data_IF_301645145833
#
_entry.id   IF_301645145833
#
_cell.length_a   1.000
_cell.length_b   1.000
_cell.length_c   1.000
_cell.angle_alpha   90.00
_cell.angle_beta   90.00
_cell.angle_gamma   90.00
#
_symmetry.space_group_name_H-M   'P 1'
#
loop_
_entity.id
_entity.type
_entity.pdbx_description
1 polymer ?
#
# COMPACT_ATOMS: atom_id res chain seq x y z
N UNK A 1 -21.98 -3.66 -19.80
CA UNK A 1 -20.40 -3.46 -19.24
C UNK A 1 -20.18 -4.16 -17.88
N UNK A 2 -19.87 -5.32 -17.75
CA UNK A 2 -19.01 -5.95 -16.50
C UNK A 2 -18.68 -5.36 -15.32
N UNK A 3 -18.86 -5.54 -13.96
CA UNK A 3 -18.31 -5.13 -13.30
C UNK A 3 -17.17 -6.08 -12.79
N UNK A 4 -15.90 -5.21 -13.00
CA UNK A 4 -14.52 -6.13 -12.89
C UNK A 4 -13.73 -4.89 -11.86
N UNK A 5 -12.83 -5.83 -10.95
CA UNK A 5 -11.82 -5.16 -9.79
C UNK A 5 -10.88 -4.38 -10.73
N UNK A 6 -10.68 -3.03 -9.78
CA UNK A 6 -9.45 -2.48 -10.29
C UNK A 6 -8.27 -2.54 -10.16
N UNK A 7 -7.36 -2.27 -10.75
CA UNK A 7 -5.80 -2.14 -10.28
C UNK A 7 -5.57 -0.63 -10.34
N UNK A 8 -5.19 -0.04 -8.65
CA UNK A 8 -4.98 1.75 -9.12
C UNK A 8 -3.20 1.70 -8.42
N UNK A 9 -2.74 2.62 -8.90
CA UNK A 9 -1.32 2.75 -8.38
C UNK A 9 -1.68 4.46 -7.80
N UNK A 10 -1.32 4.89 -6.68
CA UNK A 10 -1.07 5.87 -6.00
C UNK A 10 0.72 6.42 -6.08
N UNK A 11 1.26 6.95 -6.74
CA UNK A 11 2.92 7.25 -6.83
C UNK A 11 3.43 8.48 -6.72
N UNK A 12 4.27 9.05 -6.95
CA UNK A 12 4.89 10.57 -7.10
C UNK A 12 5.51 10.55 -5.62
N UNK A 13 5.96 11.94 -6.15
CA UNK A 13 6.63 12.46 -4.73
C UNK A 13 6.15 13.04 -3.36
N UNK A 14 4.82 13.73 -3.71
CA UNK A 14 3.65 14.25 -3.04
C UNK A 14 3.39 13.72 -1.99
N UNK A 15 2.96 14.40 -0.63
CA UNK A 15 1.48 13.78 0.47
C UNK A 15 0.43 13.13 -0.25
N UNK A 16 -0.04 12.56 0.27
CA UNK A 16 -1.50 11.55 -0.11
C UNK A 16 -1.20 10.41 -0.97
N UNK A 17 -0.58 10.01 -1.02
CA UNK A 17 -0.28 8.56 -1.58
C UNK A 17 -1.34 7.40 -0.87
N UNK A 18 -0.64 7.56 0.71
CA UNK A 18 -1.63 6.11 1.35
C UNK A 18 -3.05 6.65 1.93
N UNK A 19 -3.02 8.06 1.90
CA UNK A 19 -4.11 8.37 2.37
C UNK A 19 -5.29 8.29 1.39
N UNK A 20 -5.38 8.75 0.08
CA UNK A 20 -6.11 8.61 -1.11
C UNK A 20 -6.50 6.49 -0.69
N UNK A 21 -5.33 5.99 -1.06
CA UNK A 21 -5.76 4.46 -0.61
C UNK A 21 -6.65 3.86 0.65
N UNK A 22 -6.29 4.72 1.82
CA UNK A 22 -7.31 4.69 3.29
C UNK A 22 -8.99 5.04 2.81
N UNK A 23 -8.66 6.31 2.24
CA UNK A 23 -10.02 7.18 1.59
C UNK A 23 -11.09 6.12 0.78
N UNK A 24 -9.91 5.71 0.06
CA UNK A 24 -10.86 4.50 -1.05
C UNK A 24 -11.46 3.22 0.04
N UNK A 25 -10.56 2.81 0.95
CA UNK A 25 -10.63 1.97 1.95
C UNK A 25 -11.72 2.03 2.47
N UNK A 26 -12.06 3.69 2.83
CA UNK A 26 -13.11 4.51 3.77
C UNK A 26 -14.25 3.74 3.23
N UNK A 27 -14.43 4.27 1.60
CA UNK A 27 -15.69 4.51 1.23
C UNK A 27 -16.16 2.70 0.51
N UNK A 28 -15.27 1.84 1.07
CA UNK A 28 -15.46 0.12 0.28
C UNK A 28 -16.53 -0.27 2.15
N UNK A 29 -15.75 -0.05 3.33
CA UNK A 29 -16.40 -0.29 4.03
C UNK A 29 -17.40 0.41 4.70
N UNK A 30 -17.90 1.54 4.05
CA UNK A 30 -19.40 2.20 3.93
C UNK A 30 -20.19 1.20 3.13
N UNK A 31 -19.82 0.61 2.35
CA UNK A 31 -20.86 -0.19 1.47
C UNK A 31 -20.31 -1.33 1.64
N UNK A 32 -20.16 -2.21 3.01
CA UNK A 32 -19.93 -3.10 3.33
C UNK A 32 -19.05 -4.34 3.20
N UNK A 33 -18.07 -3.79 2.24
CA UNK A 33 -17.17 -4.57 1.51
C UNK A 33 -15.95 -4.44 2.49
N UNK A 34 -15.40 -6.15 2.36
CA UNK A 34 -14.67 -6.40 3.01
C UNK A 34 -12.66 -5.90 2.60
N UNK A 35 -12.02 -4.99 3.30
CA UNK A 35 -10.81 -4.81 2.89
C UNK A 35 -9.46 -5.57 3.82
N UNK A 36 -8.92 -5.55 3.40
CA UNK A 36 -7.42 -6.05 3.77
C UNK A 36 -6.60 -4.72 3.49
N UNK A 37 -5.86 -4.43 4.39
CA UNK A 37 -4.42 -3.19 4.36
C UNK A 37 -3.44 -3.95 4.41
N UNK A 38 -2.31 -4.18 3.26
CA UNK A 38 -0.96 -4.64 4.22
C UNK A 38 0.10 -3.34 3.74
N UNK A 39 0.72 -3.46 4.90
CA UNK A 39 1.91 -2.07 5.06
C UNK A 39 3.15 -2.53 5.21
N UNK A 40 3.80 -1.98 3.91
CA UNK A 40 5.04 -2.83 4.14
C UNK A 40 5.98 -1.55 4.51
N UNK A 41 7.11 -1.99 5.33
CA UNK A 41 8.22 -0.87 5.73
C UNK A 41 7.40 0.12 6.84
N UNK A 42 6.13 -0.08 7.39
CA UNK A 42 6.19 0.80 8.53
C UNK A 42 6.26 0.08 10.09
N UNK A 43 6.54 0.94 10.78
CA UNK A 43 6.15 0.17 12.88
C UNK A 43 4.86 0.58 13.09
N UNK A 44 4.79 -0.16 14.12
CA UNK A 44 3.62 -0.17 14.85
C UNK A 44 2.84 1.31 15.79
N UNK A 45 1.86 1.42 15.80
CA UNK A 45 1.26 1.84 16.99
C UNK A 45 0.95 3.41 17.27
N UNK A 46 1.73 4.54 15.77
CA UNK A 46 2.02 5.41 15.89
C UNK A 46 0.55 6.33 14.71
N UNK A 47 0.29 5.81 13.81
CA UNK A 47 -0.45 6.25 12.43
C UNK A 47 -1.88 5.90 13.06
N UNK A 48 -2.73 7.19 13.26
CA UNK A 48 -4.17 7.08 13.61
C UNK A 48 -4.98 5.85 13.03
N UNK A 49 -4.93 5.74 11.20
CA UNK A 49 -5.40 4.23 10.56
C UNK A 49 -5.38 3.38 11.68
N UNK A 50 -3.85 2.62 12.02
CA UNK A 50 -3.59 1.66 12.81
C UNK A 50 -4.24 1.54 14.03
N UNK A 51 -4.79 2.71 14.66
CA UNK A 51 -5.26 2.78 15.49
C UNK A 51 -7.02 2.72 15.80
N UNK A 52 -6.86 3.07 14.70
CA UNK A 52 -8.68 2.61 14.42
C UNK A 52 -9.19 1.55 13.90
N UNK A 53 -8.13 0.62 13.00
CA UNK A 53 -8.68 -0.71 12.05
C UNK A 53 -9.21 -1.39 13.18
N UNK A 54 -8.93 -1.57 14.56
CA UNK A 54 -9.23 -2.95 15.17
C UNK A 54 -10.84 -2.83 15.48
N UNK A 55 -11.36 -1.63 15.24
CA UNK A 55 -12.46 -1.34 15.63
C UNK A 55 -13.80 -1.27 14.47
N UNK A 56 -13.07 -1.99 13.69
CA UNK A 56 -13.49 -2.05 12.06
C UNK A 56 -13.83 -3.20 11.74
N UNK A 57 -15.31 -4.14 12.23
CA UNK A 57 -15.05 -5.47 11.68
C UNK A 57 -14.77 -6.29 10.30
N UNK A 58 -15.06 -5.05 9.29
CA UNK A 58 -14.76 -5.69 8.03
C UNK A 58 -13.53 -5.06 7.31
N UNK A 59 -12.70 -4.80 8.34
CA UNK A 59 -10.74 -4.23 8.18
C UNK A 59 -9.84 -4.90 8.76
N UNK A 60 -9.16 -5.90 7.72
CA UNK A 60 -8.57 -6.48 8.02
C UNK A 60 -6.70 -5.78 8.10
N UNK A 61 -5.81 -5.83 8.46
CA UNK A 61 -4.65 -4.63 8.93
C UNK A 61 -3.53 -5.42 9.44
N UNK A 62 -2.59 -5.32 8.34
CA UNK A 62 -0.96 -6.07 8.37
C UNK A 62 -0.04 -4.86 8.28
N UNK A 63 0.78 -4.92 9.28
CA UNK A 63 2.44 -4.23 8.98
C UNK A 63 3.27 -5.07 8.83
N UNK A 64 3.69 -5.10 7.45
CA UNK A 64 4.95 -6.17 7.06
C UNK A 64 6.42 -5.28 7.42
N UNK A 65 7.03 -5.65 7.96
CA UNK A 65 8.59 -4.24 8.28
C UNK A 65 8.90 -4.29 9.94
N UNK A 66 9.61 -3.62 9.80
CA UNK A 66 10.38 -3.39 10.93
C UNK A 66 10.37 -1.87 11.85
N UNK A 67 9.51 -0.91 10.86
CA UNK A 67 9.79 0.07 10.32
C UNK A 67 10.82 0.56 9.62
N UNK A 68 10.74 2.10 9.46
CA UNK A 68 12.10 2.36 8.35
C UNK A 68 12.77 3.50 9.72
N UNK A 69 14.20 3.48 9.59
CA UNK A 69 15.41 4.19 10.47
C UNK A 69 15.73 4.59 9.51
N UNK A 70 15.91 6.35 8.22
CA UNK A 70 16.60 7.16 7.57
C UNK A 70 17.94 6.66 8.50
N UNK A 71 18.91 6.31 7.35
CA UNK A 71 19.99 6.10 7.65
C UNK A 71 21.07 4.88 8.03
N UNK A 72 20.46 4.22 8.11
CA UNK A 72 20.42 2.62 8.19
C UNK A 72 20.45 1.54 7.25
N UNK A 73 21.72 1.08 7.22
CA UNK A 73 21.89 -0.05 5.62
C UNK A 73 20.64 -1.26 5.62
N UNK A 74 20.10 -1.34 4.58
CA UNK A 74 19.21 -2.41 4.57
C UNK A 74 19.96 -3.60 5.19
N UNK A 75 18.71 -4.60 5.82
CA UNK A 75 19.44 -5.85 6.47
C UNK A 75 18.68 -6.96 5.82
N UNK A 76 19.85 -7.68 6.25
CA UNK A 76 19.17 -8.80 5.79
C UNK A 76 17.49 -9.54 5.98
N UNK A 77 17.03 -9.28 7.53
CA UNK A 77 16.48 -9.05 8.28
C UNK A 77 15.01 -8.54 7.70
N UNK A 78 15.36 -7.11 6.65
CA UNK A 78 14.61 -6.05 6.18
C UNK A 78 13.62 -6.71 4.89
N UNK A 79 14.84 -7.60 4.63
CA UNK A 79 14.46 -8.25 2.82
C UNK A 79 13.49 -9.64 3.47
N UNK A 80 13.88 -9.80 4.55
CA UNK A 80 13.39 -11.09 4.91
C UNK A 80 11.78 -11.12 5.39
N UNK A 81 11.28 -9.80 6.29
CA UNK A 81 10.39 -9.43 6.44
C UNK A 81 9.12 -8.39 5.51
N UNK A 82 10.10 -8.32 4.78
CA UNK A 82 9.30 -7.68 3.14
C UNK A 82 8.69 -8.58 2.21
N UNK A 83 9.67 -9.49 2.01
CA UNK A 83 9.04 -11.10 1.06
C UNK A 83 8.32 -11.91 2.06
N UNK A 84 8.23 -12.05 3.13
CA UNK A 84 7.39 -12.31 4.33
C UNK A 84 5.70 -11.62 4.11
N UNK A 85 5.71 -10.14 4.10
CA UNK A 85 4.96 -9.72 3.85
C UNK A 85 4.44 -9.42 2.32
N UNK A 86 5.15 -9.82 1.15
CA UNK A 86 4.70 -10.17 -0.02
C UNK A 86 3.84 -11.65 0.23
N UNK A 87 4.38 -12.71 0.46
CA UNK A 87 3.84 -13.60 0.74
C UNK A 87 2.69 -13.73 1.32
N UNK A 88 2.26 -13.00 2.17
CA UNK A 88 0.63 -12.62 3.08
C UNK A 88 -0.12 -11.65 2.09
N UNK A 89 1.03 -10.67 1.41
CA UNK A 89 -0.25 -10.06 0.40
C UNK A 89 -0.73 -11.41 -1.17
N UNK A 90 0.05 -12.14 -1.26
CA UNK A 90 0.13 -13.52 -2.55
C UNK A 90 -1.05 -14.37 -1.74
N UNK A 91 -1.22 -14.64 -0.76
CA UNK A 91 -2.24 -15.57 0.30
C UNK A 91 -4.15 -14.49 0.17
N UNK A 92 -3.48 -13.41 0.65
CA UNK A 92 -4.63 -12.86 0.59
C UNK A 92 -5.66 -11.96 -0.25
N UNK A 93 -4.63 -12.58 -1.57
CA UNK A 93 -5.24 -12.18 -3.00
C UNK A 93 -5.80 -13.25 -3.22
N UNK A 94 -4.97 -14.03 -3.32
CA UNK A 94 -5.87 -15.66 -3.80
C UNK A 94 -6.75 -16.17 -3.12
N UNK A 95 -6.78 -16.02 -1.76
CA UNK A 95 -7.83 -16.09 -1.22
C UNK A 95 -9.18 -15.56 -1.32
N UNK A 96 -9.54 -14.68 -2.25
CA UNK A 96 -10.95 -14.23 -2.44
C UNK A 96 -11.87 -13.99 -1.77
N UNK A 97 -11.19 -13.24 -0.37
CA UNK A 97 -11.91 -12.81 0.60
C UNK A 97 -12.49 -11.55 0.72
N UNK A 98 -11.41 -10.15 -0.22
CA UNK A 98 -11.97 -8.95 -0.09
C UNK A 98 -12.32 -8.65 -1.42
N UNK A 99 -12.57 -7.43 -1.24
CA UNK A 99 -13.41 -7.01 -2.61
C UNK A 99 -12.10 -5.59 -2.70
N UNK A 100 -11.60 -5.49 -1.37
CA UNK A 100 -9.89 -4.57 -1.80
C UNK A 100 -8.61 -4.76 -0.77
N UNK A 101 -7.99 -4.62 -1.57
CA UNK A 101 -6.45 -5.11 -1.12
C UNK A 101 -5.55 -3.54 -1.41
N UNK A 102 -5.20 -3.38 -0.30
CA UNK A 102 -4.28 -2.44 -0.41
C UNK A 102 -2.60 -2.53 -0.55
N UNK A 103 -2.07 -2.39 -0.88
CA UNK A 103 -0.36 -2.87 -0.92
C UNK A 103 0.42 -1.02 -0.82
N UNK A 104 0.20 -1.23 0.69
CA UNK A 104 0.74 0.34 0.99
C UNK A 104 2.46 0.18 1.17
N UNK A 105 3.22 1.12 0.40
CA UNK A 105 4.25 1.48 0.05
C UNK A 105 5.34 0.24 -0.22
N UNK A 106 4.27 -0.54 -1.04
CA UNK A 106 4.98 -1.75 -1.81
C UNK A 106 6.06 -1.38 -3.14
N UNK A 107 6.04 -0.36 -3.45
CA UNK A 107 6.88 -0.06 -4.60
C UNK A 107 8.58 0.20 -4.15
N UNK A 108 8.54 0.44 -2.64
CA UNK A 108 10.00 0.73 -2.62
C UNK A 108 10.86 -1.06 -2.44
N UNK A 109 9.53 -2.17 -2.21
CA UNK A 109 10.34 -3.42 -2.47
C UNK A 109 11.41 -3.94 -3.43
N UNK A 110 10.96 -3.07 -4.68
CA UNK A 110 11.53 -2.91 -6.07
C UNK A 110 12.58 -2.33 -5.97
N UNK A 111 12.69 -0.94 -5.75
CA UNK A 111 13.58 -0.14 -4.67
C UNK A 111 14.49 -0.03 -4.16
N UNK A 112 14.22 -1.16 -3.29
CA UNK A 112 15.19 -1.56 -2.62
C UNK A 112 15.99 -3.15 -2.83
N UNK A 113 16.09 -3.94 -4.19
CA UNK A 113 16.11 -4.69 -4.82
C UNK A 113 16.12 -5.90 -3.81
N UNK A 114 14.90 -5.76 -3.06
CA UNK A 114 14.54 -6.89 -2.16
C UNK A 114 13.27 -8.07 -3.34
N UNK A 115 12.58 -7.09 -3.90
CA UNK A 115 11.43 -8.19 -4.73
C UNK A 115 11.23 -8.08 -6.52
N UNK A 116 11.30 -8.84 -7.38
CA UNK A 116 11.80 -8.40 -8.60
C UNK A 116 10.20 -7.64 -8.83
N UNK A 117 9.68 -6.81 -10.16
CA UNK A 117 9.17 -6.13 -10.40
C UNK A 117 8.02 -7.06 -11.23
N UNK A 118 8.70 -8.28 -11.87
CA UNK A 118 7.97 -9.40 -12.65
C UNK A 118 7.37 -9.80 -11.50
N UNK A 119 7.74 -10.09 -9.91
CA UNK A 119 6.92 -11.15 -9.45
C UNK A 119 5.55 -9.80 -9.04
N UNK A 120 5.78 -8.92 -8.86
CA UNK A 120 4.56 -7.66 -8.34
C UNK A 120 3.90 -7.34 -9.58
N UNK A 121 4.14 -7.67 -11.09
CA UNK A 121 3.16 -8.21 -12.25
C UNK A 121 2.24 -9.30 -11.88
N UNK A 122 3.09 -10.49 -11.61
CA UNK A 122 2.51 -11.90 -11.29
C UNK A 122 1.52 -11.71 -10.45
N UNK A 123 1.49 -10.67 -9.43
CA UNK A 123 0.67 -10.76 -8.32
C UNK A 123 -0.73 -10.68 -8.74
N UNK A 124 -0.82 -9.58 -9.80
CA UNK A 124 -1.55 -8.34 -10.18
C UNK A 124 -2.33 -9.39 -11.40
N UNK A 125 -1.49 -10.04 -12.05
CA UNK A 125 -2.28 -11.14 -13.34
C UNK A 125 -2.73 -11.94 -12.61
N UNK A 126 -3.25 -12.84 -11.64
CA UNK A 126 -3.43 -13.51 -10.81
C UNK A 126 -4.66 -13.45 -9.56
N UNK A 127 -4.98 -12.25 -9.59
CA UNK A 127 -5.67 -11.94 -9.03
C UNK A 127 -7.24 -11.94 -9.43
N UNK A 128 -8.23 -12.38 -8.96
CA UNK A 128 -9.63 -12.49 -8.73
C UNK A 128 -10.35 -11.42 -9.87
N UNK A 129 -10.66 -11.45 -10.67
CA UNK A 129 -11.63 -10.70 -11.22
C UNK A 129 -12.46 -10.03 -10.55
N UNK A 130 -13.11 -9.84 -9.71
CA UNK A 130 -13.94 -9.26 -8.65
C UNK A 130 -13.13 -8.11 -7.84
N UNK A 131 -11.49 -8.53 -7.36
CA UNK A 131 -11.05 -8.15 -6.61
C UNK A 131 -10.17 -6.88 -7.21
N UNK A 132 -10.46 -5.67 -6.24
CA UNK A 132 -9.71 -4.37 -6.37
C UNK A 132 -8.32 -4.17 -5.90
N UNK A 133 -7.20 -3.82 -6.26
CA UNK A 133 -5.86 -3.56 -5.69
C UNK A 133 -5.74 -2.45 -6.24
N UNK A 134 -5.09 -1.63 -4.51
CA UNK A 134 -4.51 -0.28 -4.67
C UNK A 134 -2.84 -0.45 -4.48
N UNK A 135 -1.82 0.11 -5.10
CA UNK A 135 -0.86 -0.13 -4.92
C UNK A 135 -0.47 1.42 -4.21
N UNK A 136 0.73 1.67 -3.46
CA UNK A 136 1.22 3.14 -3.07
C UNK A 136 2.64 3.31 -3.18
N UNK A 137 3.43 3.81 -3.17
CA UNK A 137 5.01 4.24 -3.11
C UNK A 137 5.60 5.07 -3.93
N UNK A 138 6.45 5.68 -3.84
CA UNK A 138 7.21 6.02 -4.97
C UNK A 138 7.79 5.61 -6.26
N UNK A 139 8.10 6.21 -7.61
CA UNK A 139 8.89 5.49 -8.40
C UNK A 139 7.99 4.02 -9.00
N UNK A 140 7.09 4.47 -9.08
CA UNK A 140 6.15 3.19 -9.14
C UNK A 140 6.87 2.34 -10.81
N UNK A 141 7.13 1.48 -11.08
CA UNK A 141 7.87 1.01 -11.68
C UNK A 141 7.33 0.59 -13.40
N UNK A 142 7.23 0.94 -14.24
CA UNK A 142 6.21 1.31 -15.37
C UNK A 142 6.00 -0.07 -15.67
N UNK A 143 6.42 -1.03 -15.54
CA UNK A 143 5.44 -2.48 -15.76
C UNK A 143 4.55 -2.54 -14.56
N UNK A 144 4.08 -2.02 -13.91
CA UNK A 144 2.74 -2.04 -12.84
C UNK A 144 2.13 -0.42 -13.56
N UNK A 145 2.93 0.36 -14.06
CA UNK A 145 1.82 0.90 -14.27
C UNK A 145 1.31 0.87 -15.87
N UNK A 146 1.57 -0.21 -16.78
CA UNK A 146 1.45 -0.56 -18.12
C UNK A 146 -0.13 -1.51 -17.76
N UNK A 147 0.47 -2.58 -16.22
CA UNK A 147 -0.93 -3.04 -15.68
C UNK A 147 -1.93 -2.48 -15.19
N UNK A 148 -1.78 -1.32 -14.45
CA UNK A 148 -2.81 -0.23 -13.73
C UNK A 148 -4.16 -0.03 -14.27
N UNK A 149 -5.14 0.05 -14.10
CA UNK A 149 -6.30 0.38 -14.91
C UNK A 149 -6.34 2.18 -14.54
N UNK A 150 -5.51 2.82 -13.34
CA UNK A 150 -5.75 3.69 -12.75
C UNK A 150 -4.34 4.17 -12.62
N UNK A 151 -3.48 5.09 -12.63
CA UNK A 151 -2.27 5.55 -12.29
C UNK A 151 -2.25 7.32 -12.20
N UNK A 152 -2.50 7.42 -10.44
CA UNK A 152 -2.61 8.65 -10.05
C UNK A 152 -0.59 9.42 -9.55
N UNK A 153 0.39 10.20 -10.34
CA UNK A 153 1.24 10.64 -10.17
C UNK A 153 1.11 11.87 -8.86
N UNK A 154 1.73 11.58 -7.61
CA UNK A 154 0.81 13.06 -6.59
C UNK A 154 1.88 13.97 -6.70
N UNK A 155 2.23 14.88 -7.49
CA UNK A 155 3.28 15.83 -7.63
C UNK A 155 3.52 16.84 -5.87
N UNK A 156 4.55 16.86 -5.85
CA UNK A 156 4.54 17.95 -4.14
C UNK A 156 4.86 19.40 -5.23
N UNK A 157 4.22 20.41 -5.52
CA UNK A 157 3.88 21.71 -5.80
C UNK A 157 4.41 22.57 -4.14
N UNK A 158 3.87 22.22 -2.86
CA UNK A 158 4.73 22.47 -1.53
C UNK A 158 4.18 21.17 -0.83
N UNK A 159 5.47 21.49 0.37
CA UNK A 159 5.01 20.61 1.37
C UNK A 159 5.40 21.06 2.72
N UNK A 160 4.78 21.56 3.73
CA UNK A 160 5.10 22.00 5.35
C UNK A 160 6.37 21.71 5.29
N UNK A 161 6.82 20.68 5.25
CA UNK A 161 8.19 20.28 5.72
C UNK A 161 9.57 20.99 5.20
N UNK A 162 9.05 21.43 3.71
CA UNK A 162 10.28 22.18 3.08
C UNK A 162 10.28 23.77 3.68
N UNK A 163 9.12 24.21 4.81
CA UNK A 163 8.80 25.49 5.20
C UNK A 163 9.41 25.16 6.71
N UNK A 164 9.77 24.39 7.10
CA UNK A 164 10.48 23.98 9.14
C UNK A 164 9.16 23.04 9.98
N UNK A 165 7.53 23.14 8.91
CA UNK A 165 6.62 22.56 9.74
C UNK A 165 6.35 21.11 9.91
N UNK A 166 6.91 20.92 11.01
CA UNK A 166 7.30 19.15 11.74
C UNK A 166 5.59 18.77 11.41
N UNK A 167 5.76 17.44 11.58
CA UNK A 167 4.90 16.07 11.40
C UNK A 167 3.96 16.53 12.42
N UNK A 168 2.63 16.53 12.48
CA UNK A 168 2.01 16.41 13.28
C UNK A 168 0.70 15.32 13.55
N UNK A 169 0.25 15.07 14.76
CA UNK A 169 -0.73 13.51 14.83
C UNK A 169 -1.93 14.12 14.36
N UNK A 170 -2.64 13.54 13.97
CA UNK A 170 -3.98 13.38 12.55
C UNK A 170 -4.03 14.03 11.28
N UNK A 171 -2.29 14.35 11.03
CA UNK A 171 -2.24 15.33 9.31
C UNK A 171 -1.04 14.00 8.75
N UNK A 172 0.22 14.15 9.41
CA UNK A 172 1.15 13.09 9.12
C UNK A 172 0.97 11.41 9.45
N UNK A 173 0.76 11.46 10.66
CA UNK A 173 0.29 9.92 11.29
C UNK A 173 -0.67 10.30 11.99
#
# INVERSE_FOLDING_TARGET
MKKRGRIIINTGDGKGKTTAALGTALRALGHGHRVCVIQFLKGTGIAGEQLMAPQLENLEWHICGKGFIFNREDTEEDKKAALEGFELAREKVASNQFDLIILDEITYLHWYNFLSVEEMVSLLDHKPDRLSIILTGRNAPPQLVEKADTVTEMGSIKHGFTSGIKAQKGIEF
#
